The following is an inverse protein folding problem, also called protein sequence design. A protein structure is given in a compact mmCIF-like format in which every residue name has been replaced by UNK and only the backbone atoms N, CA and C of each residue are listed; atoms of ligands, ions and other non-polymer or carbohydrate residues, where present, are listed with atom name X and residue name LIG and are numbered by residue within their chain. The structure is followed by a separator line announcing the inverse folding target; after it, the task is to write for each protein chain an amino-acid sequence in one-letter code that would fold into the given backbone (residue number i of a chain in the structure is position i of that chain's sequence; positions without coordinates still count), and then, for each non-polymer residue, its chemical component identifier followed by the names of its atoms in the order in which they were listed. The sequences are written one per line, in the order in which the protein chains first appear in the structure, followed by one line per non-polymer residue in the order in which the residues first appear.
data_IF_260357491885
#
_entry.id   IF_260357491885
#
_cell.length_a   1.000
_cell.length_b   1.000
_cell.length_c   1.000
_cell.angle_alpha   90.00
_cell.angle_beta   90.00
_cell.angle_gamma   90.00
#
_symmetry.space_group_name_H-M   'P 1'
#
loop_
_entity.id
_entity.type
_entity.pdbx_description
1 polymer ?
#
# COMPACT_ATOMS: atom_id res chain seq x y z
N UNK A 1 -2.92 -32.09 -0.79
CA UNK A 1 -3.21 -31.10 -1.72
C UNK A 1 -2.81 -30.14 -0.55
N UNK A 2 -1.52 -28.64 -0.95
CA UNK A 2 -1.27 -27.75 -0.25
C UNK A 2 -2.86 -26.96 -0.12
N UNK A 3 -2.82 -26.28 0.92
CA UNK A 3 -3.75 -25.26 0.77
C UNK A 3 -3.66 -23.69 -0.38
N UNK A 4 -4.54 -22.86 -0.32
CA UNK A 4 -4.15 -22.02 -1.13
C UNK A 4 -3.49 -20.72 -0.79
N UNK A 5 -3.65 -20.65 0.64
CA UNK A 5 -2.60 -20.42 1.59
C UNK A 5 -0.89 -20.16 1.46
N UNK A 6 -1.20 -21.83 1.41
CA UNK A 6 0.38 -22.04 1.04
C UNK A 6 0.78 -22.19 -0.31
N UNK A 7 0.45 -22.01 -1.04
CA UNK A 7 0.46 -21.63 -2.54
C UNK A 7 0.66 -20.30 -2.99
N UNK A 8 0.05 -19.57 -2.08
CA UNK A 8 0.79 -18.12 -1.99
C UNK A 8 1.70 -17.69 -1.64
N UNK A 9 1.91 -18.34 -0.25
CA UNK A 9 3.60 -17.99 0.70
C UNK A 9 4.63 -18.47 -0.68
N UNK A 10 4.45 -19.37 -1.39
CA UNK A 10 5.52 -20.10 -2.45
C UNK A 10 5.65 -19.38 -3.20
N UNK A 11 4.54 -18.60 -3.63
CA UNK A 11 5.00 -17.78 -4.95
C UNK A 11 5.53 -16.47 -4.20
N UNK A 12 4.89 -15.87 -3.14
CA UNK A 12 5.94 -14.79 -2.41
C UNK A 12 6.82 -15.09 -2.66
N UNK A 13 7.16 -15.84 -1.84
CA UNK A 13 9.09 -16.31 -1.48
C UNK A 13 9.99 -16.30 -2.54
N UNK A 14 9.41 -17.00 -3.87
CA UNK A 14 9.74 -16.48 -5.42
C UNK A 14 9.78 -15.69 -5.78
N UNK A 15 8.64 -14.37 -5.13
CA UNK A 15 9.61 -13.12 -6.10
C UNK A 15 9.54 -12.31 -4.74
N UNK A 16 9.62 -12.71 -3.70
CA UNK A 16 10.15 -11.19 -2.77
C UNK A 16 11.47 -11.25 -3.28
N UNK A 17 12.33 -10.39 -3.27
CA UNK A 17 13.36 -9.47 -3.28
C UNK A 17 14.34 -8.54 -1.76
N UNK A 18 15.38 -8.61 -1.32
CA UNK A 18 15.89 -8.44 -0.36
C UNK A 18 16.08 -7.61 -0.56
N UNK A 19 16.29 -6.13 -0.14
CA UNK A 19 16.65 -4.83 0.21
C UNK A 19 17.05 -4.66 1.70
N UNK A 20 18.42 -3.86 1.82
CA UNK A 20 18.87 -3.95 3.20
C UNK A 20 17.93 -2.65 3.41
N UNK A 21 17.80 -1.32 2.85
CA UNK A 21 16.59 -0.98 4.00
C UNK A 21 15.04 -1.51 4.42
N UNK A 22 15.00 -2.30 3.10
CA UNK A 22 13.27 -2.72 3.81
C UNK A 22 13.65 -3.98 4.84
N UNK A 23 14.55 -4.47 4.80
CA UNK A 23 14.70 -5.28 5.73
C UNK A 23 15.32 -4.70 7.31
N UNK A 24 16.21 -3.70 7.39
CA UNK A 24 16.19 -2.88 8.47
C UNK A 24 15.00 -2.14 9.03
N UNK A 25 13.98 -1.38 8.07
CA UNK A 25 12.79 -0.79 8.39
C UNK A 25 11.94 -1.76 8.99
N UNK A 26 11.49 -2.77 8.33
CA UNK A 26 10.78 -4.08 8.95
C UNK A 26 11.32 -4.44 10.41
N UNK A 27 12.91 -5.05 10.69
CA UNK A 27 12.65 -6.07 11.88
C UNK A 27 13.56 -5.13 12.62
N UNK A 28 13.57 -3.49 12.54
CA UNK A 28 13.88 -2.19 13.32
C UNK A 28 12.54 -1.12 13.78
N UNK A 29 12.17 -1.50 13.39
CA UNK A 29 10.84 -0.37 13.17
C UNK A 29 9.02 -1.02 12.98
N UNK A 30 9.24 -1.76 11.78
CA UNK A 30 7.48 -1.97 11.83
C UNK A 30 7.02 -2.88 12.76
N UNK A 31 7.79 -4.30 12.99
CA UNK A 31 7.72 -5.74 13.70
C UNK A 31 8.01 -4.83 14.99
N UNK A 32 8.78 -4.26 16.00
CA UNK A 32 8.62 -3.69 16.97
C UNK A 32 7.84 -2.79 17.89
N UNK A 33 7.31 -2.02 16.47
CA UNK A 33 6.12 -1.43 17.02
C UNK A 33 4.62 -1.83 16.77
N UNK A 34 4.47 -3.30 15.87
CA UNK A 34 3.34 -3.73 16.45
C UNK A 34 3.27 -4.90 17.62
N UNK A 35 4.67 -4.85 17.72
CA UNK A 35 4.91 -6.27 18.79
C UNK A 35 5.01 -5.61 20.43
N UNK A 36 5.73 -4.12 20.17
CA UNK A 36 5.60 -3.52 21.98
C UNK A 36 4.41 -3.35 22.24
N UNK A 37 3.19 -3.10 21.21
CA UNK A 37 1.69 -2.88 21.67
C UNK A 37 0.99 -4.05 22.56
N UNK A 38 1.99 -5.57 21.81
CA UNK A 38 1.37 -6.84 23.35
C UNK A 38 1.46 -6.41 24.26
N UNK A 39 2.59 -5.65 24.52
CA UNK A 39 3.14 -5.78 25.84
C UNK A 39 2.18 -4.81 26.94
N UNK A 40 1.51 -4.14 26.55
CA UNK A 40 0.63 -3.25 27.20
C UNK A 40 -0.43 -3.54 28.35
N UNK A 41 -0.77 -3.69 29.37
CA UNK A 41 -1.56 -4.52 30.69
C UNK A 41 -2.53 -4.50 30.15
N UNK A 42 -3.46 -3.98 29.10
CA UNK A 42 -4.72 -4.42 28.60
C UNK A 42 -4.75 -5.32 27.87
N UNK A 43 -5.78 -6.91 28.17
CA UNK A 43 -5.60 -8.17 27.19
C UNK A 43 -5.83 -7.91 25.27
N UNK A 44 -6.55 -6.93 25.13
CA UNK A 44 -6.69 -6.27 24.25
C UNK A 44 -5.19 -5.35 22.86
N UNK A 45 -5.03 -6.24 21.98
CA UNK A 45 -4.50 -5.53 21.61
C UNK A 45 -4.63 -3.98 21.04
N UNK A 46 -3.61 -3.12 20.38
CA UNK A 46 -4.49 -1.85 20.04
C UNK A 46 -5.17 -1.86 18.44
N UNK A 47 -6.30 -1.12 18.55
CA UNK A 47 -6.75 -1.62 16.97
C UNK A 47 -6.19 -0.66 16.00
N UNK A 48 -5.93 -0.89 14.61
CA UNK A 48 -5.47 -0.83 13.66
C UNK A 48 -6.52 -0.45 12.50
N UNK A 49 -7.03 0.78 12.34
CA UNK A 49 -7.91 0.42 11.25
C UNK A 49 -7.62 0.42 10.01
N UNK A 50 -6.66 1.67 9.77
CA UNK A 50 -5.94 1.68 8.64
C UNK A 50 -4.59 1.97 8.45
N UNK A 51 -4.22 1.06 7.63
CA UNK A 51 -2.53 0.84 7.18
C UNK A 51 -2.22 1.45 5.92
N UNK A 52 -1.21 1.82 5.78
CA UNK A 52 -0.09 2.84 4.55
C UNK A 52 0.83 1.66 4.20
N UNK A 53 0.56 1.14 3.49
CA UNK A 53 1.32 0.32 2.53
C UNK A 53 1.88 0.82 1.41
N UNK A 54 3.56 0.84 1.13
CA UNK A 54 3.76 1.10 -0.03
C UNK A 54 5.22 1.60 0.01
N UNK A 55 5.68 3.01 -0.92
CA UNK A 55 6.92 3.38 -0.59
C UNK A 55 7.36 4.51 -0.32
N UNK A 56 8.13 5.23 -0.40
CA UNK A 56 8.81 6.57 0.37
C UNK A 56 7.51 7.72 0.00
N UNK A 57 6.31 7.67 -1.00
CA UNK A 57 5.06 8.37 -0.68
C UNK A 57 4.46 8.36 0.68
N UNK A 58 4.00 7.11 0.94
CA UNK A 58 3.65 7.15 2.21
C UNK A 58 4.42 7.11 3.38
N UNK A 59 5.78 6.51 3.72
CA UNK A 59 6.54 6.83 4.32
C UNK A 59 6.95 8.59 4.84
N UNK A 60 6.75 9.41 3.84
CA UNK A 60 7.18 10.73 3.89
C UNK A 60 5.79 11.67 4.38
N UNK A 61 4.82 10.99 4.89
CA UNK A 61 3.53 11.80 5.62
C UNK A 61 4.55 11.19 6.82
N UNK A 62 5.50 10.73 7.23
CA UNK A 62 5.96 11.40 8.05
C UNK A 62 7.03 12.35 8.46
N UNK A 63 7.35 12.90 7.47
CA UNK A 63 8.38 14.42 7.08
C UNK A 63 7.56 15.29 6.15
N UNK A 64 7.69 14.89 4.77
CA UNK A 64 7.09 16.44 4.04
C UNK A 64 5.76 16.12 4.39
N UNK A 65 4.78 15.24 4.22
CA UNK A 65 3.69 15.11 5.14
C UNK A 65 2.97 15.09 6.40
N UNK A 66 3.97 15.86 7.33
CA UNK A 66 3.83 15.87 8.56
C UNK A 66 2.28 16.66 9.63
N UNK A 67 1.92 17.42 8.63
CA UNK A 67 1.18 18.12 8.98
C UNK A 67 -0.06 18.44 8.15
N UNK A 68 0.09 17.03 7.40
CA UNK A 68 -1.45 16.78 6.92
C UNK A 68 -2.29 16.27 7.36
N UNK A 69 -3.96 16.04 7.42
CA UNK A 69 -4.77 15.19 8.37
C UNK A 69 -3.76 13.99 8.23
N UNK A 70 -3.67 13.30 7.36
CA UNK A 70 -3.19 11.61 7.69
C UNK A 70 -1.75 11.94 8.47
N UNK A 71 -1.09 12.50 7.82
CA UNK A 71 0.17 12.84 8.85
C UNK A 71 0.12 13.20 10.28
N UNK A 72 -1.06 13.72 10.71
CA UNK A 72 -1.03 13.78 12.05
C UNK A 72 -1.78 12.90 12.86
N UNK A 73 -2.63 11.80 12.01
CA UNK A 73 -2.98 10.46 12.79
C UNK A 73 -1.65 10.12 13.15
N UNK A 74 -2.23 9.22 14.14
CA UNK A 74 -0.71 8.53 14.90
C UNK A 74 -1.23 7.36 15.25
N UNK A 75 -0.23 6.22 15.39
CA UNK A 75 -0.56 5.00 15.69
C UNK A 75 -1.26 5.03 17.43
N UNK A 76 -2.21 4.29 17.61
CA UNK A 76 -2.68 3.16 16.28
C UNK A 76 -3.76 3.34 15.29
N UNK A 77 -3.83 4.12 15.26
CA UNK A 77 -5.30 4.90 14.53
C UNK A 77 -5.01 4.22 12.72
N UNK A 78 -3.84 4.61 12.41
CA UNK A 78 -2.86 4.40 11.57
C UNK A 78 -1.44 3.61 12.02
N UNK A 79 -0.91 2.91 11.16
CA UNK A 79 0.01 1.98 11.02
C UNK A 79 0.98 2.55 9.46
N UNK A 80 1.88 3.56 9.66
CA UNK A 80 2.27 3.80 8.14
C UNK A 80 3.70 2.94 8.39
N UNK A 81 3.18 2.27 7.20
CA UNK A 81 4.09 0.66 7.07
C UNK A 81 4.65 0.95 5.60
N UNK A 82 5.09 2.15 4.95
CA UNK A 82 5.87 3.16 3.96
C UNK A 82 7.39 2.36 3.78
N UNK A 83 8.09 2.27 3.65
CA UNK A 83 9.81 2.10 3.13
C UNK A 83 10.17 2.81 1.90
N UNK A 84 10.72 3.98 2.18
CA UNK A 84 11.48 4.40 0.98
C UNK A 84 12.89 3.70 -0.02
N UNK A 85 12.07 4.23 -1.08
CA UNK A 85 12.76 3.19 -2.25
C UNK A 85 12.26 1.69 -2.53
N UNK A 86 11.12 1.23 -1.53
CA UNK A 86 10.63 -0.08 -1.69
C UNK A 86 10.14 0.03 -3.23
N UNK A 87 10.22 -1.24 -3.50
CA UNK A 87 10.15 -1.79 -5.25
C UNK A 87 8.85 -2.54 -4.67
N UNK A 88 7.88 -3.14 -6.49
CA UNK A 88 6.73 -4.33 -5.41
C UNK A 88 7.22 -5.30 -4.50
N UNK A 89 8.20 -5.97 -5.53
CA UNK A 89 9.33 -7.35 -5.11
C UNK A 89 9.70 -7.25 -3.39
N UNK A 90 10.24 -5.82 -3.32
CA UNK A 90 10.37 -5.34 -1.54
C UNK A 90 9.49 -5.38 -0.96
N UNK A 91 8.24 -5.14 -1.40
CA UNK A 91 6.75 -5.44 -0.13
C UNK A 91 6.67 -6.47 0.09
N UNK A 92 6.67 -7.42 -1.23
CA UNK A 92 6.39 -8.61 -0.29
C UNK A 92 7.41 -9.11 -0.35
N UNK A 93 8.76 -9.22 -0.18
CA UNK A 93 9.77 -9.15 1.15
C UNK A 93 9.96 -9.12 2.12
N UNK A 94 8.83 -8.25 2.37
CA UNK A 94 8.38 -7.95 3.67
C UNK A 94 7.13 -8.76 4.37
N UNK A 95 6.53 -8.85 3.25
CA UNK A 95 4.87 -9.76 3.69
C UNK A 95 5.80 -11.11 4.13
N UNK A 96 7.03 -11.55 3.36
CA UNK A 96 7.40 -12.88 3.45
C UNK A 96 8.21 -12.60 4.80
N UNK A 97 8.71 -11.70 4.87
CA UNK A 97 9.14 -11.84 6.99
C UNK A 97 8.22 -11.69 7.44
N UNK A 98 6.87 -11.54 7.80
CA UNK A 98 5.64 -11.51 7.77
C UNK A 98 4.45 -10.22 8.76
N UNK A 99 4.78 -9.38 7.84
CA UNK A 99 4.32 -7.66 7.83
C UNK A 99 2.83 -8.19 8.37
N UNK A 100 2.10 -8.65 6.98
CA UNK A 100 0.81 -9.15 7.23
C UNK A 100 0.59 -10.38 8.42
N UNK A 101 1.80 -10.69 8.62
CA UNK A 101 1.36 -11.98 10.01
C UNK A 101 0.76 -11.46 11.21
N UNK A 102 1.88 -10.01 10.94
CA UNK A 102 2.14 -9.44 12.45
C UNK A 102 1.07 -8.21 12.72
N UNK A 103 -0.15 -7.89 11.31
CA UNK A 103 -1.58 -7.40 10.61
C UNK A 103 -2.23 -8.20 10.97
N UNK A 104 -2.50 -9.35 11.16
CA UNK A 104 -3.25 -10.14 11.12
C UNK A 104 -4.67 -10.08 12.02
N UNK A 105 -3.98 -10.11 13.14
CA UNK A 105 -4.46 -9.96 14.88
C UNK A 105 -5.24 -8.32 14.65
N UNK A 106 -4.65 -7.12 14.00
CA UNK A 106 -5.33 -6.26 14.71
C UNK A 106 -7.14 -5.93 13.07
N UNK A 107 -7.01 -6.76 12.06
CA UNK A 107 -8.22 -6.55 11.41
C UNK A 107 -8.41 -5.60 10.81
N UNK A 108 -7.35 -4.84 9.88
CA UNK A 108 -7.55 -3.36 9.45
C UNK A 108 -8.82 -3.37 8.46
N UNK A 109 -9.66 -1.84 8.49
CA UNK A 109 -10.31 -1.76 7.55
C UNK A 109 -10.07 -1.36 6.12
N UNK A 110 -9.00 -0.53 6.40
CA UNK A 110 -8.93 0.25 5.16
C UNK A 110 -7.49 -0.24 4.90
N UNK A 111 -6.80 -0.38 3.56
CA UNK A 111 -5.38 -0.75 3.30
C UNK A 111 -4.93 0.54 2.26
N UNK A 112 -4.20 1.46 2.57
CA UNK A 112 -3.71 1.96 1.37
C UNK A 112 -2.87 2.06 0.55
N UNK A 113 -2.92 1.53 -0.54
CA UNK A 113 -1.77 1.00 -1.54
C UNK A 113 -0.80 1.89 -2.22
N UNK A 114 -0.04 2.83 -2.25
CA UNK A 114 1.05 3.15 -3.29
C UNK A 114 2.48 2.94 -3.43
N UNK A 115 2.40 1.88 -4.46
CA UNK A 115 3.23 1.67 -4.90
C UNK A 115 3.66 1.38 -6.28
N UNK A 116 5.24 1.28 -6.73
CA UNK A 116 5.80 1.01 -8.14
C UNK A 116 6.46 1.64 -8.81
N UNK A 117 6.18 3.39 -7.80
CA UNK A 117 6.99 4.45 -8.87
C UNK A 117 8.67 4.07 -8.76
N UNK A 118 9.45 3.46 -7.70
CA UNK A 118 10.43 2.77 -8.14
C UNK A 118 10.88 1.76 -8.73
N UNK A 119 9.94 1.17 -8.92
CA UNK A 119 10.00 -0.21 -10.82
C UNK A 119 9.97 0.65 -12.22
N UNK A 120 9.96 1.82 -12.51
CA UNK A 120 9.83 3.10 -13.43
C UNK A 120 11.26 2.93 -13.86
N UNK A 121 11.91 3.29 -14.75
CA UNK A 121 12.81 3.86 -15.66
C UNK A 121 12.71 4.75 -16.27
N UNK A 122 13.84 5.84 -16.99
CA UNK A 122 13.27 7.23 -17.75
C UNK A 122 12.75 6.68 -19.20
N UNK A 123 12.52 5.38 -19.36
CA UNK A 123 11.99 5.13 -20.84
C UNK A 123 10.94 4.04 -20.80
N UNK A 124 10.94 3.81 -19.69
CA UNK A 124 9.89 2.37 -19.61
C UNK A 124 8.89 2.16 -17.92
N UNK A 125 8.06 1.98 -18.70
CA UNK A 125 6.28 1.51 -17.39
C UNK A 125 7.00 0.07 -17.03
N UNK A 126 5.68 0.31 -15.97
CA UNK A 126 5.82 -1.31 -15.59
C UNK A 126 5.54 -2.41 -16.04
N UNK A 127 6.35 -3.12 -15.89
CA UNK A 127 6.86 -4.55 -16.56
C UNK A 127 5.84 -5.70 -16.65
N UNK A 128 5.75 -6.21 -17.38
CA UNK A 128 4.64 -7.56 -17.13
C UNK A 128 4.98 -8.21 -16.11
N UNK A 129 5.96 -8.70 -15.66
CA UNK A 129 6.32 -8.99 -14.29
C UNK A 129 6.28 -7.80 -13.67
N UNK A 130 6.57 -6.88 -13.15
CA UNK A 130 6.20 -6.02 -12.09
C UNK A 130 4.15 -6.01 -11.98
N UNK A 131 3.56 -6.38 -12.90
CA UNK A 131 1.91 -6.41 -13.09
C UNK A 131 1.94 -7.79 -12.34
N UNK A 132 2.70 -8.68 -12.57
CA UNK A 132 2.21 -10.21 -12.13
C UNK A 132 2.74 -10.07 -10.17
N UNK A 133 3.25 -9.60 -9.71
CA UNK A 133 4.02 -9.24 -8.88
C UNK A 133 2.85 -8.70 -7.92
N UNK A 134 2.57 -7.66 -8.51
CA UNK A 134 1.60 -6.32 -8.16
C UNK A 134 0.06 -7.03 -7.93
N UNK A 135 -0.42 -7.65 -8.52
CA UNK A 135 -1.48 -8.70 -8.50
C UNK A 135 -0.91 -9.58 -7.16
N UNK A 136 -0.18 -10.55 -7.28
CA UNK A 136 0.05 -11.51 -6.29
C UNK A 136 0.15 -10.55 -4.97
N UNK A 137 0.87 -9.40 -4.90
CA UNK A 137 0.60 -8.70 -3.58
C UNK A 137 -1.23 -8.29 -3.25
N UNK A 138 -1.58 -7.78 -4.44
CA UNK A 138 -3.37 -7.45 -3.80
C UNK A 138 -3.92 -8.92 -3.76
N UNK A 139 -3.59 -10.42 -3.93
CA UNK A 139 -4.35 -11.68 -3.21
C UNK A 139 -3.90 -11.89 -1.73
N UNK A 140 -2.66 -11.03 -1.49
CA UNK A 140 -1.66 -11.28 -0.19
C UNK A 140 -2.59 -10.85 0.53
N UNK A 141 -3.00 -9.60 0.41
CA UNK A 141 -4.24 -8.74 1.10
C UNK A 141 -5.25 -9.07 1.23
N UNK A 142 -6.17 -9.19 0.00
CA UNK A 142 -7.26 -10.16 0.19
C UNK A 142 -7.36 -10.92 0.70
N UNK A 143 -6.47 -12.12 1.01
CA UNK A 143 -6.77 -13.58 1.68
C UNK A 143 -6.45 -13.53 3.09
N UNK A 144 -5.45 -12.55 3.28
CA UNK A 144 -5.23 -12.53 4.97
C UNK A 144 -5.85 -12.74 6.23
N UNK A 145 -6.72 -12.04 5.66
CA UNK A 145 -7.76 -11.42 6.41
C UNK A 145 -8.96 -12.30 6.69
N UNK A 146 -10.04 -12.55 7.39
CA UNK A 146 -11.29 -13.09 7.16
C UNK A 146 -12.40 -12.17 6.87
N UNK A 147 -12.28 -11.08 6.87
CA UNK A 147 -13.06 -10.24 6.23
C UNK A 147 -11.77 -9.50 5.82
N UNK A 148 -11.76 -9.08 4.22
CA UNK A 148 -11.02 -8.60 4.11
C UNK A 148 -11.27 -6.57 3.72
N UNK A 149 -10.20 -6.48 4.14
CA UNK A 149 -10.12 -4.29 4.20
C UNK A 149 -10.33 -4.56 2.94
N UNK A 150 -10.91 -2.84 2.69
CA UNK A 150 -10.64 -2.12 1.53
C UNK A 150 -9.64 -1.65 1.33
N UNK A 151 -8.95 -2.06 -0.24
CA UNK A 151 -8.20 -1.49 -0.56
C UNK A 151 -8.08 -0.41 -1.42
N UNK A 152 -7.47 0.41 -1.21
CA UNK A 152 -7.21 1.81 -2.07
C UNK A 152 -6.05 1.46 -2.96
N UNK A 153 -5.88 1.73 -3.48
CA UNK A 153 -4.81 1.34 -5.03
C UNK A 153 -4.94 3.25 -5.26
N UNK A 154 -3.55 4.04 -5.52
CA UNK A 154 -3.58 5.58 -5.57
C UNK A 154 -2.72 5.50 -7.22
N UNK A 155 -2.87 5.77 -7.52
CA UNK A 155 -1.90 6.09 -8.97
C UNK A 155 -0.58 6.85 -8.58
N UNK A 156 -0.01 6.72 -9.26
CA UNK A 156 1.77 6.80 -9.37
C UNK A 156 1.83 8.79 -9.73
N UNK A 157 2.75 9.43 -9.26
CA UNK A 157 2.27 11.31 -9.31
C UNK A 157 3.68 10.71 -10.29
N UNK A 158 3.44 12.47 -11.35
CA UNK A 158 4.65 12.84 -12.09
C UNK A 158 5.35 12.81 -11.76
N UNK A 159 7.16 12.46 -12.64
CA UNK A 159 8.55 12.45 -11.95
C UNK A 159 9.35 13.82 -13.03
N UNK A 160 9.92 14.64 -12.15
CA UNK A 160 11.21 14.74 -13.45
C UNK A 160 12.38 13.52 -14.26
N UNK A 161 12.91 12.83 -13.72
CA UNK A 161 13.07 11.83 -14.18
C UNK A 161 12.62 10.74 -14.71
N UNK A 162 11.20 10.64 -15.32
CA UNK A 162 10.68 9.60 -15.79
C UNK A 162 10.12 9.92 -17.20
N UNK A 163 9.59 9.70 -18.80
CA UNK A 163 9.18 10.59 -19.31
C UNK A 163 7.37 10.15 -18.88
N UNK A 164 6.98 11.14 -18.96
CA UNK A 164 5.39 11.03 -18.48
C UNK A 164 4.61 10.57 -19.00
N UNK A 165 4.75 9.76 -20.02
CA UNK A 165 3.89 8.57 -21.07
C UNK A 165 4.11 7.19 -20.85
N UNK A 166 5.03 7.16 -19.45
CA UNK A 166 5.24 5.80 -19.13
C UNK A 166 4.88 5.64 -17.77
N UNK A 167 4.69 6.81 -17.10
CA UNK A 167 4.28 7.19 -15.76
C UNK A 167 2.28 6.75 -16.02
N UNK A 168 1.94 7.01 -16.81
CA UNK A 168 0.40 7.48 -17.46
C UNK A 168 0.64 5.69 -18.11
N UNK A 169 0.95 5.61 -18.59
CA UNK A 169 1.03 3.70 -18.99
C UNK A 169 1.13 2.59 -17.96
N UNK A 170 1.66 3.27 -17.26
CA UNK A 170 1.35 2.32 -16.17
C UNK A 170 0.16 2.19 -14.74
N UNK A 171 -0.04 3.78 -14.69
CA UNK A 171 -1.32 4.07 -13.93
C UNK A 171 -2.67 3.40 -15.02
N UNK A 172 -2.48 3.29 -16.32
CA UNK A 172 -3.66 2.74 -16.85
C UNK A 172 -3.28 0.77 -16.71
N UNK A 173 -1.96 0.34 -16.62
CA UNK A 173 -2.05 -0.87 -16.51
C UNK A 173 -2.15 -1.64 -14.79
N UNK A 174 -2.30 -0.07 -14.08
CA UNK A 174 -2.75 -0.72 -12.48
C UNK A 174 -3.98 -0.68 -12.13
N UNK A 175 -4.72 0.59 -12.80
CA UNK A 175 -6.54 0.49 -12.82
C UNK A 175 -6.67 -1.09 -13.59
N UNK A 176 -6.91 -1.00 -14.03
CA UNK A 176 -7.31 -2.44 -15.18
C UNK A 176 -6.53 -3.58 -14.19
N UNK A 177 -5.73 -3.55 -13.92
CA UNK A 177 -5.49 -4.99 -12.60
C UNK A 177 -6.28 -4.73 -11.62
N UNK A 178 -6.22 -3.90 -11.16
CA UNK A 178 -7.51 -3.39 -10.23
C UNK A 178 -9.14 -4.13 -10.71
N UNK A 179 -9.21 -3.68 -11.53
CA UNK A 179 -10.93 -3.69 -12.57
C UNK A 179 -10.72 -5.27 -12.94
N UNK A 180 -9.80 -6.39 -13.45
CA UNK A 180 -9.60 -7.62 -13.26
C UNK A 180 -9.49 -8.14 -11.99
N UNK A 181 -8.63 -7.74 -10.98
CA UNK A 181 -8.58 -8.50 -9.96
C UNK A 181 -10.26 -8.39 -9.05
N UNK A 182 -11.03 -7.30 -8.98
CA UNK A 182 -11.89 -7.33 -8.57
C UNK A 182 -13.17 -8.22 -9.28
N UNK A 183 -12.97 -8.18 -10.68
CA UNK A 183 -13.75 -9.59 -11.60
C UNK A 183 -13.58 -11.08 -11.17
N UNK A 184 -11.92 -11.05 -11.35
CA UNK A 184 -11.98 -12.56 -11.16
C UNK A 184 -12.04 -12.92 -9.27
N UNK A 185 -11.57 -12.53 -8.48
CA UNK A 185 -11.57 -12.80 -7.34
C UNK A 185 -13.12 -12.91 -6.34
N UNK A 186 -13.57 -11.48 -6.71
CA UNK A 186 -15.16 -11.70 -6.38
C UNK A 186 -16.22 -12.09 -7.09
N UNK A 187 -15.78 -13.29 -8.11
CA UNK A 187 -16.54 -14.79 -8.48
C UNK A 187 -16.16 -15.83 -7.61
N UNK A 188 -15.02 -15.46 -7.12
CA UNK A 188 -14.15 -17.15 -6.63
C UNK A 188 -14.56 -16.92 -5.00
N UNK A 189 -15.07 -15.74 -4.18
CA UNK A 189 -14.67 -16.02 -2.96
C UNK A 189 -15.90 -15.13 -1.81
N UNK A 190 -16.78 -14.09 -2.53
CA UNK A 190 -17.53 -12.91 -1.68
C UNK A 190 -18.79 -12.36 -2.10
N UNK A 191 -19.79 -12.82 -1.08
CA UNK A 191 -20.87 -11.46 -1.88
C UNK A 191 -20.87 -9.60 -0.82
N UNK A 192 -19.73 -9.43 -0.95
CA UNK A 192 -18.94 -7.84 -0.66
C UNK A 192 -19.07 -6.94 -1.68
N UNK A 193 -19.36 -6.19 -1.34
CA UNK A 193 -19.32 -4.68 -2.36
C UNK A 193 -17.23 -4.94 -2.58
N UNK A 194 -17.15 -4.58 -3.91
CA UNK A 194 -15.67 -4.03 -4.67
C UNK A 194 -14.88 -3.60 -3.24
N UNK A 195 -13.58 -4.71 -3.03
CA UNK A 195 -12.90 -5.13 -1.40
C UNK A 195 -11.66 -3.76 -2.43
N UNK A 196 -11.62 -3.54 -4.05
CA UNK A 196 -10.29 -3.27 -4.36
C UNK A 196 -10.74 -1.86 -5.10
N UNK A 197 -10.15 -0.42 -4.95
CA UNK A 197 -10.41 0.95 -4.68
C UNK A 197 -9.24 1.32 -6.12
N UNK A 198 -9.69 2.37 -7.13
CA UNK A 198 -8.44 2.95 -7.68
C UNK A 198 -9.19 4.32 -7.40
N UNK A 199 -7.73 5.09 -7.08
CA UNK A 199 -7.90 6.64 -6.96
C UNK A 199 -6.56 6.91 -7.80
N UNK A 200 -7.20 7.95 -9.07
CA UNK A 200 -6.31 8.71 -9.98
C UNK A 200 -5.36 9.37 -8.84
N UNK A 201 -4.13 9.50 -9.59
CA UNK A 201 -3.29 10.72 -9.02
C UNK A 201 -4.00 12.26 -9.53
N UNK A 202 -4.12 13.18 -7.92
CA UNK A 202 -4.87 14.23 -8.44
C UNK A 202 -4.02 15.20 -9.62
N UNK A 203 -5.13 15.25 -10.14
CA UNK A 203 -4.73 16.42 -11.35
C UNK A 203 -3.65 17.89 -10.94
N UNK A 204 -4.00 18.59 -10.10
CA UNK A 204 -3.61 19.61 -9.16
C UNK A 204 -2.26 19.04 -9.26
N UNK A 205 -1.71 18.07 -8.87
CA UNK A 205 -0.26 17.74 -8.37
C UNK A 205 0.87 17.56 -10.28
N UNK A 206 1.36 18.52 -10.16
CA UNK A 206 2.29 18.94 -11.49
C UNK A 206 3.90 18.28 -11.19
N UNK A 207 4.66 19.06 -11.40
CA UNK A 207 6.23 18.72 -11.59
C UNK A 207 7.00 19.90 -10.34
N UNK A 208 6.17 21.32 -10.46
CA UNK A 208 6.64 22.04 -9.05
C UNK A 208 6.27 21.80 -7.69
N UNK A 209 5.09 20.38 -7.99
CA UNK A 209 4.54 19.96 -6.67
C UNK A 209 6.06 18.94 -5.80
N UNK A 210 7.10 19.12 -6.75
CA UNK A 210 8.30 17.53 -6.27
C UNK A 210 9.13 19.10 -5.92
N UNK A 211 9.73 18.21 -4.29
CA UNK A 211 10.69 18.73 -3.63
C UNK A 211 12.25 18.20 -4.47
N UNK A 212 12.15 17.00 -4.67
CA UNK A 212 13.23 17.08 -6.05
C UNK A 212 12.83 15.96 -6.99
N UNK A 213 13.46 15.13 -7.34
CA UNK A 213 12.76 14.53 -9.15
C UNK A 213 11.77 13.50 -9.18
N UNK A 214 11.33 13.09 -7.88
CA UNK A 214 10.31 12.02 -7.50
C UNK A 214 9.14 12.67 -6.15
N UNK A 215 9.92 13.40 -5.15
CA UNK A 215 8.74 13.21 -3.68
C UNK A 215 8.57 14.83 -3.81
N UNK A 216 7.01 14.53 -3.21
CA UNK A 216 6.32 15.49 -3.23
C UNK A 216 6.76 16.32 -2.21
N UNK A 217 6.82 17.48 -2.31
CA UNK A 217 6.94 18.79 -1.38
C UNK A 217 5.52 18.79 -0.54
N UNK A 218 5.65 19.95 0.77
CA UNK A 218 4.33 20.01 1.50
C UNK A 218 3.27 20.27 0.85
N UNK A 219 3.26 21.48 0.10
CA UNK A 219 2.19 21.94 -0.70
C UNK A 219 1.51 20.56 -1.66
N UNK A 220 2.50 20.05 -2.19
CA UNK A 220 2.02 18.76 -2.90
C UNK A 220 1.17 17.63 -1.95
N UNK A 221 1.93 17.46 -0.55
CA UNK A 221 1.05 16.59 0.31
C UNK A 221 -0.18 17.24 0.33
N UNK A 222 -0.53 18.37 1.09
CA UNK A 222 -1.42 18.86 0.93
C UNK A 222 -2.39 18.76 -0.22
N UNK A 223 -2.72 18.75 -0.98
CA UNK A 223 -3.21 18.91 -2.24
C UNK A 223 -3.39 17.01 -2.37
N UNK A 224 -2.58 16.02 -2.19
CA UNK A 224 -3.10 14.82 -1.77
C UNK A 224 -4.14 14.31 -0.79
N UNK A 225 -3.59 15.05 0.16
CA UNK A 225 -4.01 14.56 1.43
C UNK A 225 -5.41 14.88 1.93
N UNK A 226 -6.07 16.05 1.11
CA UNK A 226 -7.54 16.65 0.71
C UNK A 226 -8.41 15.80 0.60
N UNK A 227 -7.60 15.39 -0.38
CA UNK A 227 -8.53 14.01 -1.79
C UNK A 227 -8.29 12.77 -0.82
N UNK A 228 -7.09 12.09 -0.35
CA UNK A 228 -6.99 10.87 -0.20
C UNK A 228 -7.75 10.22 1.31
N UNK A 229 -7.84 12.02 2.37
CA UNK A 229 -8.42 11.48 3.66
C UNK A 229 -10.55 11.09 3.35
N UNK A 230 -10.62 12.11 2.32
CA UNK A 230 -12.32 11.49 2.11
C UNK A 230 -12.12 10.36 1.74
N UNK A 231 -11.48 9.98 0.63
CA UNK A 231 -11.72 8.60 -0.08
C UNK A 231 -11.12 7.24 1.39
N UNK A 232 -10.36 7.68 2.12
CA UNK A 232 -10.13 6.63 3.22
C UNK A 232 -12.01 7.02 4.27
N UNK A 233 -11.98 8.42 4.17
CA UNK A 233 -13.26 8.32 5.39
C UNK A 233 -14.40 7.50 4.42
N UNK A 234 -14.66 7.88 2.99
CA UNK A 234 -15.64 7.22 2.17
C UNK A 234 -15.36 5.43 2.89
N UNK A 235 -14.52 5.08 2.73
CA UNK A 235 -14.21 3.37 2.66
C UNK A 235 -14.11 2.80 4.23
N UNK A 236 -13.76 3.77 5.28
CA UNK A 236 -14.26 3.06 6.80
C UNK A 236 -15.95 3.16 6.58
N UNK A 237 -16.57 3.91 5.99
CA UNK A 237 -17.80 3.85 6.66
C UNK A 237 -18.17 2.56 5.67
N UNK A 238 -18.27 2.15 4.42
CA UNK A 238 -18.08 1.27 4.01
C UNK A 238 -18.57 0.05 4.84
N UNK A 239 -17.58 0.06 5.74
CA UNK A 239 -16.89 -1.47 6.41
C UNK A 239 -17.58 -1.41 8.29
N UNK A 240 -18.47 -0.31 8.36
CA UNK A 240 -19.29 -0.09 9.33
C UNK A 240 -20.85 -1.17 9.57
N UNK A 241 -21.10 -0.80 7.73
CA UNK A 241 -22.48 -1.70 7.57
C UNK A 241 -22.12 -2.89 7.40
N UNK A 242 -21.32 -3.71 6.88
CA UNK A 242 -21.01 -5.26 6.62
C UNK A 242 -20.81 -5.60 7.68
#
# INVERSE_FOLDING_TARGET
MASISSQLDDLINQRAYFKQRSHDTHTQTHQPQLESSTLLLSQELPQIDIVLLGDSMLERFKTSGKYTQIGQIHYPQIFNAGVGGDKIENVLYRINLGLLRLLKPRNPKVIVLQLGTNNLQRKRALTRQNLDDYYLLLQALLMTWPTPPQILVTGLFKRKNVDEQYITQSNIALEELVVKTNMTEMQKHVQQDQCIHWMQPPKQIGLEHLQDDVHLNTTGYQIWDEILSLKIQELLHLQNFQ
#
